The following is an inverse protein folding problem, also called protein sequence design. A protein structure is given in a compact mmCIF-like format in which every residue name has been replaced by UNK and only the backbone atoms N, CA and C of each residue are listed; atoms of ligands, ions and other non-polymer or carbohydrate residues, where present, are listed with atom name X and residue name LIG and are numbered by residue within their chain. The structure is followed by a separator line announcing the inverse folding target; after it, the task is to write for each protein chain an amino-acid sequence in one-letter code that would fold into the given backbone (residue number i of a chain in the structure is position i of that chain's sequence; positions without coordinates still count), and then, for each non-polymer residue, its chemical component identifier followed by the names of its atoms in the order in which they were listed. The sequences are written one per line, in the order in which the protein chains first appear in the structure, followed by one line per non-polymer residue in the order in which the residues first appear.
data_IF_041254660814
#
_entry.id   IF_041254660814
#
_cell.length_a   1.000
_cell.length_b   1.000
_cell.length_c   1.000
_cell.angle_alpha   90.00
_cell.angle_beta   90.00
_cell.angle_gamma   90.00
#
_symmetry.space_group_name_H-M   'P 1'
#
loop_
_entity.id
_entity.type
_entity.pdbx_description
1 polymer ?
#
# COMPACT_ATOMS: atom_id res chain seq x y z
N UNK A 1 23.88 4.15 -7.95
CA UNK A 1 22.84 3.08 -7.24
C UNK A 1 21.97 2.97 -6.52
N UNK A 2 20.64 2.84 -6.73
CA UNK A 2 19.37 3.56 -6.16
C UNK A 2 19.20 2.36 -5.27
N UNK A 3 18.52 3.18 -4.22
CA UNK A 3 18.40 2.16 -2.78
C UNK A 3 17.90 1.25 -2.46
N UNK A 4 16.74 1.13 -3.74
CA UNK A 4 16.06 0.12 -4.06
C UNK A 4 16.63 -1.45 -4.24
N UNK A 5 17.72 -1.67 -4.50
CA UNK A 5 18.13 -2.63 -4.76
C UNK A 5 18.95 -3.63 -3.72
N UNK A 6 18.82 -2.83 -2.38
CA UNK A 6 19.22 -2.91 -0.74
C UNK A 6 18.78 -3.78 0.07
N UNK A 7 17.48 -3.88 -0.35
CA UNK A 7 16.47 -4.95 0.73
C UNK A 7 15.33 -5.70 0.34
N UNK A 8 15.99 -6.25 -0.76
CA UNK A 8 15.16 -7.80 -1.06
C UNK A 8 15.81 -8.64 -1.00
N UNK A 9 15.76 -9.30 0.15
CA UNK A 9 16.11 -10.39 0.80
C UNK A 9 15.01 -11.67 0.46
N UNK A 10 14.42 -12.14 -0.63
CA UNK A 10 14.08 -13.38 -0.70
C UNK A 10 14.30 -13.75 -2.40
N UNK A 11 14.21 -14.69 -2.35
CA UNK A 11 14.71 -15.78 -3.53
C UNK A 11 14.14 -14.76 -4.72
N UNK A 12 15.24 -14.72 -6.22
CA UNK A 12 14.20 -14.45 -7.01
C UNK A 12 13.41 -15.66 -8.00
N UNK A 13 13.57 -16.57 -7.59
CA UNK A 13 12.69 -17.78 -8.24
C UNK A 13 10.93 -17.37 -6.63
N UNK A 14 11.10 -17.08 -5.82
CA UNK A 14 9.79 -16.34 -5.27
C UNK A 14 9.35 -15.65 -5.71
N UNK A 15 9.06 -15.41 -6.98
CA UNK A 15 8.79 -14.11 -7.42
C UNK A 15 8.60 -13.89 -9.41
N UNK A 16 8.73 -15.19 -9.75
CA UNK A 16 9.00 -15.69 -11.30
C UNK A 16 8.42 -14.22 -12.67
N UNK A 17 7.04 -13.71 -12.30
CA UNK A 17 6.24 -12.83 -13.04
C UNK A 17 5.81 -11.35 -12.75
N UNK A 18 7.20 -10.99 -11.88
CA UNK A 18 6.55 -9.28 -11.56
C UNK A 18 5.04 -9.25 -10.78
N UNK A 19 4.65 -9.89 -10.14
CA UNK A 19 3.55 -10.54 -9.25
C UNK A 19 4.02 -9.30 -7.75
N UNK A 20 4.25 -7.88 -7.99
CA UNK A 20 5.06 -6.69 -7.28
C UNK A 20 5.50 -5.78 -7.02
N UNK A 21 4.27 -5.50 -7.95
CA UNK A 21 4.56 -4.18 -8.19
C UNK A 21 3.68 -2.85 -7.37
N UNK A 22 2.20 -3.34 -6.53
CA UNK A 22 1.15 -2.73 -6.06
C UNK A 22 1.33 -2.98 -4.61
N UNK A 23 1.37 -2.45 -4.19
CA UNK A 23 0.83 -2.31 -2.40
C UNK A 23 -1.06 -2.19 -2.63
N UNK A 24 -1.59 -2.82 -1.12
CA UNK A 24 -2.81 -2.91 -1.03
C UNK A 24 -3.08 -2.85 1.32
N UNK A 25 -3.97 -2.74 1.36
CA UNK A 25 -4.62 -2.37 2.70
C UNK A 25 -4.56 -3.88 3.35
N UNK A 26 -3.54 -4.38 4.12
CA UNK A 26 -4.35 -5.80 4.62
C UNK A 26 -5.69 -5.58 5.95
N UNK A 27 -5.99 -6.95 6.44
CA UNK A 27 -7.05 -6.90 7.38
C UNK A 27 -8.21 -6.46 7.12
N UNK A 28 -8.67 -5.91 5.56
CA UNK A 28 -10.01 -5.46 4.87
C UNK A 28 -10.07 -5.88 3.57
N UNK A 29 -11.19 -6.23 3.18
CA UNK A 29 -11.63 -7.12 1.38
C UNK A 29 -10.62 -6.59 0.91
N UNK A 30 -10.12 -7.49 0.02
CA UNK A 30 -9.23 -7.33 -1.10
C UNK A 30 -10.57 -6.87 -2.39
N UNK A 31 -9.71 -5.82 -3.00
CA UNK A 31 -10.68 -5.07 -3.87
C UNK A 31 -10.02 -6.01 -5.32
N UNK A 32 -10.91 -5.67 -6.02
CA UNK A 32 -10.88 -6.11 -7.56
C UNK A 32 -9.93 -5.85 -8.76
N UNK A 33 -9.64 -4.23 -8.10
CA UNK A 33 -8.90 -3.83 -8.74
C UNK A 33 -7.37 -3.86 -8.77
N UNK A 34 -7.15 -4.54 -7.73
CA UNK A 34 -5.30 -5.59 -7.35
C UNK A 34 -5.34 -6.31 -7.98
N UNK A 35 -4.23 -6.19 -9.16
CA UNK A 35 -3.44 -7.03 -10.21
C UNK A 35 -3.63 -8.21 -9.94
N UNK A 36 -3.81 -9.22 -10.15
CA UNK A 36 -3.39 -10.60 -9.80
C UNK A 36 -3.89 -11.29 -8.70
N UNK A 37 -4.68 -10.54 -7.69
CA UNK A 37 -5.93 -10.91 -6.81
C UNK A 37 -6.35 -12.18 -6.78
N UNK A 38 -6.65 -12.95 -7.95
CA UNK A 38 -6.82 -14.26 -7.67
C UNK A 38 -6.19 -15.50 -7.09
N UNK A 39 -4.55 -14.80 -7.16
CA UNK A 39 -3.61 -15.68 -6.07
C UNK A 39 -3.63 -15.50 -4.78
N UNK A 40 -4.64 -14.88 -4.25
CA UNK A 40 -4.96 -14.28 -3.18
C UNK A 40 -6.10 -15.38 -2.05
N UNK A 41 -6.73 -16.74 -2.78
CA UNK A 41 -7.85 -17.04 -2.62
C UNK A 41 -6.92 -18.38 -1.46
N UNK A 42 -5.45 -18.63 -1.74
CA UNK A 42 -4.55 -19.32 -1.15
C UNK A 42 -4.16 -18.39 0.18
N UNK A 43 -4.33 -17.35 0.31
CA UNK A 43 -3.83 -16.44 1.14
C UNK A 43 -4.74 -16.87 2.68
N UNK A 44 -4.30 -17.22 4.00
CA UNK A 44 -4.68 -17.34 5.23
C UNK A 44 -5.98 -16.16 4.69
N UNK A 45 -5.78 -14.84 5.15
CA UNK A 45 -6.21 -13.52 4.98
C UNK A 45 -8.05 -13.82 3.99
N UNK A 46 -7.45 -14.56 3.36
CA UNK A 46 -8.80 -14.57 2.15
C UNK A 46 -10.39 -14.54 2.71
N UNK A 47 -9.79 -15.94 3.93
CA UNK A 47 -10.77 -16.70 4.51
C UNK A 47 -11.16 -16.37 5.73
N UNK A 48 -10.23 -15.30 5.63
CA UNK A 48 -10.89 -14.60 7.41
C UNK A 48 -12.10 -13.59 7.25
N UNK A 49 -13.47 -14.48 8.42
CA UNK A 49 -14.68 -13.70 8.35
C UNK A 49 -14.39 -12.02 8.74
N UNK A 50 -13.00 -11.95 9.37
CA UNK A 50 -13.02 -10.47 10.28
C UNK A 50 -12.54 -9.60 8.93
N UNK A 51 -11.95 -10.03 8.21
CA UNK A 51 -11.20 -9.38 6.68
C UNK A 51 -12.01 -8.76 5.90
N UNK A 52 -13.01 -9.56 5.38
CA UNK A 52 -14.07 -9.88 4.23
C UNK A 52 -14.88 -8.64 4.21
N UNK A 53 -14.99 -7.55 5.19
CA UNK A 53 -15.82 -7.20 4.49
C UNK A 53 -15.08 -5.51 4.45
N UNK A 54 -16.17 -4.14 4.13
CA UNK A 54 -15.43 -3.33 3.14
C UNK A 54 -14.22 -2.89 4.12
N UNK A 55 -14.33 -2.30 5.60
CA UNK A 55 -13.50 -2.08 6.11
C UNK A 55 -12.69 -3.50 7.25
N UNK A 56 -13.31 -4.08 7.30
CA UNK A 56 -12.40 -5.27 7.92
C UNK A 56 -12.50 -4.68 9.33
N UNK A 57 -11.09 -4.81 10.16
CA UNK A 57 -10.74 -4.34 10.89
C UNK A 57 -10.44 -2.56 11.10
N UNK A 58 -10.88 -1.77 10.62
CA UNK A 58 -10.35 -0.85 10.21
C UNK A 58 -11.84 -0.22 10.70
N UNK A 59 -12.01 1.24 11.09
CA UNK A 59 -13.28 2.56 11.30
C UNK A 59 -13.14 3.24 9.72
N UNK A 60 -14.13 3.37 9.21
CA UNK A 60 -14.44 4.39 8.16
C UNK A 60 -13.97 5.52 8.43
N UNK A 61 -13.05 6.06 7.11
CA UNK A 61 -12.07 7.27 7.16
C UNK A 61 -10.79 7.39 8.45
N UNK A 62 -10.49 5.77 8.92
CA UNK A 62 -9.33 6.37 9.75
C UNK A 62 -8.06 6.88 9.48
N UNK A 63 -7.95 7.06 8.09
CA UNK A 63 -6.67 7.25 7.77
C UNK A 63 -5.69 6.48 6.90
N UNK A 64 -4.98 6.39 5.63
CA UNK A 64 -4.24 5.37 5.43
C UNK A 64 -2.92 5.39 6.44
N UNK A 65 -2.16 5.93 7.29
CA UNK A 65 -1.43 5.96 8.02
C UNK A 65 -1.90 5.01 9.06
N UNK A 66 -2.65 4.90 9.44
CA UNK A 66 -3.72 4.01 10.39
C UNK A 66 -3.58 2.95 9.91
N UNK A 67 -3.42 2.46 8.50
CA UNK A 67 -3.76 0.92 8.29
C UNK A 67 -2.66 0.41 8.38
N UNK A 68 -2.87 -1.17 8.30
CA UNK A 68 -1.55 -1.82 7.60
C UNK A 68 -1.77 -2.13 6.40
N UNK A 69 -0.24 -2.34 5.79
CA UNK A 69 -0.12 -1.68 4.00
C UNK A 69 0.21 -3.24 3.74
N UNK A 70 0.76 -3.65 3.20
CA UNK A 70 1.39 -4.95 2.32
C UNK A 70 2.76 -4.56 2.56
N UNK A 71 3.46 -5.27 3.54
CA UNK A 71 5.14 -4.68 3.30
C UNK A 71 5.89 -5.12 2.03
N UNK A 72 6.55 -3.98 1.60
CA UNK A 72 7.15 -3.55 0.43
C UNK A 72 8.09 -2.76 0.46
N UNK A 73 8.91 -2.29 -0.40
CA UNK A 73 9.98 -1.24 -0.46
C UNK A 73 9.68 0.62 -0.17
N UNK A 74 8.42 0.34 -0.01
CA UNK A 74 7.62 1.96 0.12
C UNK A 74 7.64 2.34 1.39
N UNK A 75 7.14 0.99 2.74
CA UNK A 75 6.76 0.79 4.02
C UNK A 75 8.69 1.24 4.21
N UNK A 76 9.10 0.49 3.77
CA UNK A 76 10.53 0.81 4.49
C UNK A 76 11.04 2.04 4.37
N UNK A 77 11.38 2.43 3.38
CA UNK A 77 11.66 3.66 2.57
C UNK A 77 10.96 4.89 3.61
N UNK A 78 9.55 4.57 4.12
CA UNK A 78 9.20 5.57 4.85
C UNK A 78 9.25 5.54 6.26
N UNK A 79 9.87 4.09 6.61
CA UNK A 79 10.37 4.34 7.90
C UNK A 79 11.81 4.69 7.89
N UNK A 80 12.85 4.46 7.39
CA UNK A 80 14.03 5.02 7.03
C UNK A 80 14.17 6.72 7.24
N UNK A 81 13.21 6.84 6.00
CA UNK A 81 13.70 8.27 5.99
C UNK A 81 13.27 9.07 7.19
N UNK A 82 11.42 8.64 7.73
CA UNK A 82 10.94 9.37 9.22
C UNK A 82 11.82 9.20 10.34
N UNK A 83 12.74 8.07 10.55
CA UNK A 83 13.58 7.39 11.69
C UNK A 83 15.44 8.43 11.69
N UNK A 84 15.37 8.83 10.18
CA UNK A 84 16.65 9.87 9.79
C UNK A 84 15.97 11.41 10.09
N UNK A 85 15.17 11.66 10.57
CA UNK A 85 14.77 13.12 10.35
C UNK A 85 14.59 13.80 9.31
N UNK A 86 13.79 13.05 8.09
CA UNK A 86 13.64 13.79 6.88
C UNK A 86 13.24 15.09 7.12
N UNK A 87 13.06 15.89 6.37
CA UNK A 87 12.86 17.31 6.05
C UNK A 87 12.00 17.35 4.97
N UNK A 88 11.51 16.19 4.01
CA UNK A 88 10.74 16.32 3.34
C UNK A 88 9.08 16.65 3.42
N UNK A 89 8.73 17.69 2.79
CA UNK A 89 7.29 18.08 3.29
C UNK A 89 6.60 17.05 2.94
N UNK A 90 5.35 16.79 3.91
CA UNK A 90 4.16 15.67 3.98
C UNK A 90 3.64 14.92 2.58
N UNK A 91 3.82 15.72 1.90
CA UNK A 91 3.37 15.42 0.37
C UNK A 91 4.34 14.15 -0.31
N UNK A 92 5.87 14.70 -0.28
CA UNK A 92 6.96 14.10 -0.58
C UNK A 92 6.56 12.89 0.35
N UNK A 93 6.29 12.36 1.43
CA UNK A 93 5.99 11.33 2.52
C UNK A 93 4.96 10.44 1.87
N UNK A 94 4.22 11.22 1.43
CA UNK A 94 2.74 10.35 1.35
C UNK A 94 3.23 9.93 -0.39
N UNK A 95 3.81 10.65 -0.96
CA UNK A 95 4.56 9.88 -2.33
C UNK A 95 5.29 8.34 -2.18
N UNK A 96 6.20 9.20 -1.02
CA UNK A 96 7.24 7.74 -0.77
C UNK A 96 6.24 6.63 -0.87
N UNK A 97 5.48 6.56 0.34
CA UNK A 97 4.06 5.76 1.12
C UNK A 97 3.70 4.83 0.13
N UNK A 98 2.84 5.40 -0.66
CA UNK A 98 1.43 5.07 -1.64
C UNK A 98 2.14 5.14 -3.29
N UNK A 99 2.97 5.37 -3.44
CA UNK A 99 3.35 5.51 -4.95
C UNK A 99 2.92 4.48 -5.93
N UNK A 100 3.16 3.39 -5.10
CA UNK A 100 2.43 1.67 -5.86
C UNK A 100 1.54 1.19 -5.29
N UNK A 101 0.61 2.22 -4.48
CA UNK A 101 -0.84 1.86 -4.35
C UNK A 101 -1.91 1.85 -5.42
N UNK A 102 -1.70 1.57 -6.29
CA UNK A 102 -2.56 1.52 -7.83
C UNK A 102 -4.03 1.07 -7.10
N UNK A 103 -4.41 0.73 -6.70
CA UNK A 103 -5.78 0.32 -6.46
C UNK A 103 -6.50 1.64 -5.89
N UNK A 104 -5.86 2.30 -5.01
CA UNK A 104 -6.30 3.61 -4.92
C UNK A 104 -6.07 4.59 -5.65
N UNK A 105 -4.91 4.91 -6.15
CA UNK A 105 -4.58 6.29 -7.20
C UNK A 105 -4.90 6.19 -8.61
N UNK A 106 -5.28 5.03 -9.24
CA UNK A 106 -5.44 4.58 -10.49
C UNK A 106 -6.58 4.37 -10.40
N UNK A 107 -7.34 3.37 -9.72
CA UNK A 107 -8.51 2.60 -10.14
C UNK A 107 -9.59 3.20 -9.16
N UNK A 108 -9.16 4.31 -8.15
CA UNK A 108 -9.61 5.29 -7.22
C UNK A 108 -10.95 4.17 -6.47
N UNK A 109 -10.02 2.90 -5.66
CA UNK A 109 -10.73 1.85 -5.13
C UNK A 109 -10.24 2.70 -3.76
N UNK A 110 -10.42 1.96 -2.46
CA UNK A 110 -10.23 2.17 -0.63
C UNK A 110 -10.34 3.47 -0.29
N UNK A 111 -11.04 4.62 -1.04
CA UNK A 111 -11.51 5.85 -0.33
C UNK A 111 -11.89 6.02 1.05
N UNK A 112 -12.80 4.71 1.32
CA UNK A 112 -13.64 4.15 2.40
C UNK A 112 -12.28 4.42 3.95
N UNK A 113 -10.85 4.68 3.62
CA UNK A 113 -10.56 4.26 4.46
C UNK A 113 -9.46 5.58 4.77
N UNK A 114 -9.59 6.83 3.88
CA UNK A 114 -9.38 7.87 3.78
C UNK A 114 -9.44 8.92 4.65
N UNK A 115 -8.75 9.71 5.04
CA UNK A 115 -9.38 10.65 6.20
C UNK A 115 -8.79 12.31 5.21
N UNK A 116 -9.56 13.27 5.92
CA UNK A 116 -9.10 14.56 4.73
C UNK A 116 -7.65 14.79 4.69
N UNK A 117 -6.97 14.26 5.34
CA UNK A 117 -5.50 14.81 4.99
C UNK A 117 -4.83 13.91 3.94
N UNK A 118 -5.63 12.65 3.81
CA UNK A 118 -5.13 11.57 2.85
C UNK A 118 -5.67 12.12 1.32
N UNK A 119 -7.13 13.40 1.42
CA UNK A 119 -7.88 13.21 0.14
C UNK A 119 -7.07 14.58 -0.31
N UNK A 120 -6.36 15.10 0.33
CA UNK A 120 -5.86 16.58 0.10
C UNK A 120 -4.25 16.32 -0.65
N UNK A 121 -3.74 15.07 -0.18
CA UNK A 121 -2.40 14.52 -0.88
C UNK A 121 -2.58 12.99 -1.83
N UNK A 122 -3.98 13.20 -2.25
CA UNK A 122 -3.87 12.14 -3.12
C UNK A 122 -3.79 12.77 -4.61
N UNK A 123 -4.09 13.74 -4.92
CA UNK A 123 -3.49 14.54 -5.65
C UNK A 123 -1.86 14.66 -6.09
N UNK A 124 -0.89 14.96 -5.43
CA UNK A 124 0.15 14.47 -5.33
C UNK A 124 0.59 12.63 -6.14
N UNK A 125 -0.14 11.95 -6.02
CA UNK A 125 -0.25 10.36 -6.55
C UNK A 125 -0.46 10.73 -7.92
N UNK A 126 -1.62 10.99 -7.95
CA UNK A 126 -2.19 11.57 -9.84
C UNK A 126 -1.24 11.36 -10.98
N UNK A 127 0.13 12.07 -10.53
CA UNK A 127 1.00 12.60 -11.66
C UNK A 127 2.12 11.32 -12.02
N UNK A 128 2.03 10.37 -11.07
CA UNK A 128 3.29 9.44 -10.46
C UNK A 128 2.80 8.58 -12.00
N UNK A 129 4.07 7.70 -12.92
CA UNK A 129 3.60 6.81 -13.63
C UNK A 129 3.58 5.19 -13.63
#
# INVERSE_FOLDING_TARGET
MTLEKCFFFHNPEDFPNGLLLETHPLGCAFDDSIVHRKYFKDKLDYNNPSYNTKCGIYSQGCGLATGTMSWRHEDYMYLVAKENGTTLPQAGSFIIRYHSFYPLHKAGTYKHLMNKEDEDNLMWLQNIQ
#
